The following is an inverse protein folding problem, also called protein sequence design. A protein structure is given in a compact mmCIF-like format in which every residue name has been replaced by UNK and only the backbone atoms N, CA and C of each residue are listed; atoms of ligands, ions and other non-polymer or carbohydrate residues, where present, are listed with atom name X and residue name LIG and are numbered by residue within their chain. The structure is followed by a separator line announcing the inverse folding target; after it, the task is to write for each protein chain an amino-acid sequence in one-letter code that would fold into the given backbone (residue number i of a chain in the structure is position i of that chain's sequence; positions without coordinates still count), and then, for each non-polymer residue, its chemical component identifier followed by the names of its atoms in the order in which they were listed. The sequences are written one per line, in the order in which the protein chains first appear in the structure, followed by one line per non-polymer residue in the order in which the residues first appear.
data_IF_218642794528
#
_entry.id   IF_218642794528
#
_cell.length_a   1.000
_cell.length_b   1.000
_cell.length_c   1.000
_cell.angle_alpha   90.00
_cell.angle_beta   90.00
_cell.angle_gamma   90.00
#
_symmetry.space_group_name_H-M   'P 1'
#
loop_
_entity.id
_entity.type
_entity.pdbx_description
1 polymer ?
#
# COMPACT_ATOMS: atom_id res chain seq x y z
N UNK A 1 -21.65 9.30 11.57
CA UNK A 1 -20.39 9.25 10.66
C UNK A 1 -19.39 8.67 10.87
N UNK A 2 -19.22 7.76 9.95
CA UNK A 2 -18.51 6.30 10.28
C UNK A 2 -16.88 6.67 9.99
N UNK A 3 -16.13 7.78 10.69
CA UNK A 3 -14.63 7.63 10.30
C UNK A 3 -14.26 6.15 9.98
N UNK A 4 -14.04 6.40 8.88
CA UNK A 4 -13.25 4.80 8.27
C UNK A 4 -12.38 4.92 8.91
N UNK A 5 -11.87 3.93 10.07
CA UNK A 5 -10.40 4.50 10.45
C UNK A 5 -9.39 4.21 9.68
N UNK A 6 -8.52 5.56 10.32
CA UNK A 6 -7.12 5.85 10.10
C UNK A 6 -6.51 4.45 9.63
N UNK A 7 -5.64 3.96 8.99
CA UNK A 7 -4.55 3.00 8.42
C UNK A 7 -3.64 3.66 8.31
N UNK A 8 -3.11 4.03 9.52
CA UNK A 8 -1.94 4.99 9.99
C UNK A 8 -0.39 4.11 9.37
N UNK A 9 0.19 3.46 8.06
CA UNK A 9 0.77 2.62 7.47
C UNK A 9 1.72 3.77 7.51
N UNK A 10 2.30 4.48 8.37
CA UNK A 10 3.73 5.61 8.66
C UNK A 10 4.70 4.65 8.20
N UNK A 11 4.80 3.36 8.88
CA UNK A 11 6.43 2.50 8.85
C UNK A 11 6.24 1.90 7.08
N UNK A 12 5.18 1.85 6.92
CA UNK A 12 4.75 1.20 5.47
C UNK A 12 5.13 2.43 4.31
N UNK A 13 4.70 3.35 4.69
CA UNK A 13 5.19 4.44 3.58
C UNK A 13 6.54 4.98 3.79
N UNK A 14 7.13 4.82 4.66
CA UNK A 14 8.72 5.30 5.47
C UNK A 14 9.31 4.11 4.41
N UNK A 15 8.77 2.70 4.24
CA UNK A 15 9.36 1.66 3.88
C UNK A 15 9.63 1.62 2.22
N UNK A 16 7.84 2.26 1.41
CA UNK A 16 8.35 2.43 0.36
C UNK A 16 9.10 3.59 -0.20
N UNK A 17 9.80 4.38 0.79
CA UNK A 17 10.23 5.55 0.42
C UNK A 17 12.18 5.33 0.49
N UNK A 18 12.15 4.16 1.33
CA UNK A 18 13.63 3.76 1.82
C UNK A 18 14.03 2.80 1.17
N UNK A 19 13.52 1.56 0.53
CA UNK A 19 13.50 0.33 0.09
C UNK A 19 12.58 0.04 -1.11
N UNK A 20 12.07 0.85 -1.40
CA UNK A 20 11.20 0.31 -2.83
C UNK A 20 12.56 0.22 -4.13
N UNK A 21 12.02 -1.03 -4.54
CA UNK A 21 12.65 -1.13 -5.62
C UNK A 21 13.09 -0.41 -6.45
N UNK A 22 14.77 0.18 -6.92
CA UNK A 22 15.01 1.37 -7.96
C UNK A 22 14.02 0.76 -9.88
N UNK A 23 13.61 -0.10 -9.78
CA UNK A 23 12.60 -0.13 -11.00
C UNK A 23 11.67 0.40 -11.06
N UNK A 24 11.17 0.94 -9.54
CA UNK A 24 10.00 1.43 -10.25
C UNK A 24 9.58 3.12 -10.55
N UNK A 25 8.78 3.23 -11.41
CA UNK A 25 8.56 4.38 -11.42
C UNK A 25 8.17 5.69 -10.37
N UNK A 26 8.05 6.96 -10.52
CA UNK A 26 7.53 8.05 -9.87
C UNK A 26 6.35 7.74 -9.81
N UNK A 27 5.50 7.37 -10.64
CA UNK A 27 4.04 7.17 -10.52
C UNK A 27 3.82 5.61 -9.59
N UNK A 28 4.64 4.41 -9.73
CA UNK A 28 4.09 3.51 -9.09
C UNK A 28 4.94 4.26 -7.92
N UNK A 29 6.02 4.59 -7.05
CA UNK A 29 6.01 5.10 -5.91
C UNK A 29 5.01 5.83 -5.09
N UNK A 30 4.13 6.98 -6.17
CA UNK A 30 3.53 7.67 -5.18
C UNK A 30 1.98 6.72 -5.45
N UNK A 31 1.87 6.16 -6.28
CA UNK A 31 0.58 4.90 -5.91
C UNK A 31 0.90 4.05 -4.81
N UNK A 32 1.88 3.38 -4.72
CA UNK A 32 2.01 2.33 -3.44
C UNK A 32 2.11 3.22 -2.24
N UNK A 33 3.11 4.62 -1.89
CA UNK A 33 2.84 5.28 -0.68
C UNK A 33 1.75 5.41 -0.35
N UNK A 34 0.47 6.32 -1.68
CA UNK A 34 -1.21 6.35 -1.40
C UNK A 34 -1.72 5.05 -0.54
N UNK A 35 -1.44 4.35 -1.20
CA UNK A 35 -1.59 2.72 -1.13
C UNK A 35 -1.60 2.30 0.26
N UNK A 36 -0.05 2.87 1.04
CA UNK A 36 0.52 2.03 2.38
C UNK A 36 -0.14 3.65 3.16
N UNK A 37 -0.32 4.35 2.84
CA UNK A 37 -1.56 5.63 4.26
C UNK A 37 -3.11 4.80 4.37
N UNK A 38 -3.59 3.59 3.83
CA UNK A 38 -4.73 3.35 4.50
C UNK A 38 -4.21 1.24 4.64
N UNK A 39 -3.35 1.06 4.77
CA UNK A 39 -2.55 0.40 5.06
C UNK A 39 -2.41 0.08 6.52
N UNK A 40 -2.48 -1.11 7.80
CA UNK A 40 -2.28 -0.95 8.58
C UNK A 40 -0.33 -1.70 8.40
N UNK A 41 0.01 -0.79 9.52
CA UNK A 41 1.34 -0.98 10.04
C UNK A 41 2.06 -2.30 10.66
N UNK A 42 0.91 -2.98 11.45
CA UNK A 42 1.01 -4.48 11.84
C UNK A 42 0.92 -5.41 10.71
N UNK A 43 0.02 -5.56 9.88
CA UNK A 43 -0.44 -6.51 8.73
C UNK A 43 -0.20 -6.44 7.75
N UNK A 44 0.14 -5.09 7.23
CA UNK A 44 0.21 -4.86 5.58
C UNK A 44 -0.96 -4.54 4.91
N UNK A 45 -2.22 -4.92 5.53
CA UNK A 45 -3.96 -4.58 4.82
C UNK A 45 -3.44 -3.71 4.87
N UNK A 46 -4.63 -3.19 3.60
CA UNK A 46 -5.57 -2.24 3.62
C UNK A 46 -6.66 -2.59 2.45
N UNK A 47 -7.65 -1.80 3.01
CA UNK A 47 -9.13 -1.79 2.14
C UNK A 47 -9.58 -0.25 1.79
N UNK A 48 -8.78 0.41 0.89
CA UNK A 48 -9.11 1.57 0.18
C UNK A 48 -9.78 1.46 -1.06
N UNK A 49 -10.73 2.67 -0.80
CA UNK A 49 -11.55 3.02 -2.39
C UNK A 49 -10.04 3.49 -3.46
N UNK A 50 -10.75 3.47 -4.20
CA UNK A 50 -9.59 3.39 -5.74
C UNK A 50 -9.24 4.73 -5.51
N UNK A 51 -10.54 5.72 -5.05
CA UNK A 51 -10.09 7.09 -5.61
C UNK A 51 -9.86 7.46 -4.31
N UNK A 52 -9.55 7.43 -2.66
CA UNK A 52 -8.88 7.79 -2.13
C UNK A 52 -7.57 7.47 -2.68
N UNK A 53 -6.91 6.31 -2.94
CA UNK A 53 -5.76 6.31 -3.39
C UNK A 53 -5.81 6.81 -5.08
N UNK A 54 -6.01 7.40 -5.45
CA UNK A 54 -6.36 8.05 -6.91
C UNK A 54 -6.08 9.16 -6.52
N UNK A 55 -6.52 9.56 -5.24
CA UNK A 55 -6.63 11.16 -4.57
C UNK A 55 -4.69 11.29 -3.79
N UNK A 56 -4.77 10.65 -3.14
CA UNK A 56 -3.15 10.41 -2.38
C UNK A 56 -1.88 10.83 -3.56
N UNK A 57 -2.43 9.73 -4.90
CA UNK A 57 -1.46 9.85 -5.59
C UNK A 57 -1.34 10.63 -6.96
N UNK A 58 -2.28 11.58 -6.47
CA UNK A 58 -2.87 13.05 -7.71
C UNK A 58 -3.06 12.57 -9.10
N UNK A 59 -3.58 11.41 -9.28
CA UNK A 59 -4.16 10.72 -10.69
C UNK A 59 -5.17 9.78 -10.76
N UNK A 60 -5.77 9.48 -11.91
CA UNK A 60 -7.29 8.81 -12.28
C UNK A 60 -7.05 7.98 -11.85
N UNK A 61 -8.51 7.65 -11.11
CA UNK A 61 -8.85 6.05 -11.07
C UNK A 61 -8.41 4.92 -11.66
N UNK A 62 -8.92 5.00 -13.39
CA UNK A 62 -8.25 4.74 -14.27
C UNK A 62 -6.57 4.14 -14.64
N UNK A 63 -6.17 5.05 -14.34
CA UNK A 63 -4.17 5.07 -14.19
C UNK A 63 -3.92 4.28 -12.88
N UNK A 64 -4.46 4.50 -11.54
CA UNK A 64 -4.42 3.95 -10.70
C UNK A 64 -4.28 2.52 -10.69
N UNK A 65 -5.66 1.89 -11.09
CA UNK A 65 -6.41 0.99 -11.68
C UNK A 65 -4.83 -0.02 -12.28
N UNK A 66 -4.37 0.32 -13.31
CA UNK A 66 -3.26 0.35 -14.06
C UNK A 66 -1.77 -0.30 -13.24
N UNK A 67 -1.93 0.72 -12.99
CA UNK A 67 -0.48 0.78 -11.52
C UNK A 67 -0.73 -0.05 -10.75
N UNK A 68 -1.82 -0.12 -9.99
CA UNK A 68 -2.05 -1.51 -8.84
C UNK A 68 -1.69 -2.83 -9.47
N UNK A 69 -1.97 -3.12 -10.97
CA UNK A 69 -1.75 -4.10 -11.60
C UNK A 69 -0.62 -4.28 -11.67
N UNK A 70 0.18 -3.28 -11.86
CA UNK A 70 1.38 -3.77 -12.49
C UNK A 70 2.71 -3.84 -11.02
N UNK A 71 2.37 -3.11 -9.88
CA UNK A 71 2.97 -3.42 -9.01
C UNK A 71 2.34 -4.61 -7.95
N UNK A 72 1.22 -5.50 -8.55
CA UNK A 72 0.95 -6.68 -8.23
C UNK A 72 1.98 -7.83 -9.15
N UNK A 73 1.85 -7.65 -10.36
CA UNK A 73 2.70 -8.07 -11.14
C UNK A 73 4.33 -8.10 -10.26
N UNK A 74 4.99 -7.16 -10.32
CA UNK A 74 5.96 -7.11 -9.52
C UNK A 74 6.05 -7.78 -8.16
N UNK A 75 5.05 -8.08 -7.92
CA UNK A 75 5.22 -8.76 -6.63
C UNK A 75 4.83 -7.80 -5.11
N UNK A 76 4.77 -6.67 -5.34
CA UNK A 76 5.00 -5.69 -4.34
C UNK A 76 3.81 -5.46 -3.30
N UNK A 77 2.72 -5.86 -4.15
CA UNK A 77 1.12 -5.84 -3.64
C UNK A 77 0.84 -7.41 -4.06
N UNK A 78 -0.16 -7.74 -2.91
CA UNK A 78 -1.35 -9.22 -3.61
C UNK A 78 -2.89 -8.66 -3.33
N UNK A 79 -3.58 -8.60 -3.97
CA UNK A 79 -5.17 -8.46 -3.83
C UNK A 79 -5.22 -9.41 -3.32
N UNK A 80 -6.03 -9.74 -2.06
CA UNK A 80 -6.78 -10.83 -1.23
C UNK A 80 -8.14 -10.55 -1.51
N UNK A 81 -8.86 -9.73 -1.69
CA UNK A 81 -10.69 -9.71 -1.74
C UNK A 81 -11.17 -8.49 -2.37
N UNK A 82 -12.41 -8.41 -2.65
CA UNK A 82 -13.31 -7.41 -2.64
C UNK A 82 -13.22 -6.60 -4.22
N UNK A 83 -13.88 -5.42 -4.62
CA UNK A 83 -13.83 -5.02 -5.75
C UNK A 83 -15.09 -5.59 -7.07
N UNK A 84 -16.00 -5.84 -6.16
CA UNK A 84 -17.15 -5.99 -6.82
C UNK A 84 -18.04 -4.89 -6.72
N UNK A 85 -18.64 -4.74 -7.81
CA UNK A 85 -19.28 -3.03 -8.35
C UNK A 85 -19.05 -2.15 -6.68
N UNK A 86 -18.39 -1.16 -6.79
CA UNK A 86 -18.48 0.09 -6.08
C UNK A 86 -17.96 -0.44 -4.62
N UNK A 87 -17.51 -1.55 -4.54
CA UNK A 87 -16.86 -2.09 -3.18
C UNK A 87 -14.97 -2.03 -3.26
N UNK A 88 -14.42 -1.45 -2.27
CA UNK A 88 -12.93 -1.51 -1.48
C UNK A 88 -12.44 -2.67 -2.53
N UNK A 89 -11.17 -2.34 -2.52
CA UNK A 89 -10.05 -3.70 -2.68
C UNK A 89 -9.41 -3.79 -1.79
N UNK A 90 -9.44 -5.16 -0.77
CA UNK A 90 -8.78 -5.67 -0.02
C UNK A 90 -7.49 -5.84 -0.76
N UNK A 91 -5.93 -5.13 -0.57
CA UNK A 91 -4.73 -5.37 -0.53
C UNK A 91 -3.88 -5.53 0.45
N UNK A 92 -2.66 -6.09 0.09
CA UNK A 92 -1.63 -6.37 1.04
C UNK A 92 -0.47 -5.96 0.72
N UNK A 93 0.47 -5.90 1.48
CA UNK A 93 2.37 -5.27 0.86
C UNK A 93 2.66 -6.95 1.19
N UNK A 94 3.53 -7.28 0.26
CA UNK A 94 3.98 -8.84 0.05
C UNK A 94 5.20 -8.52 0.87
N UNK A 95 6.21 -8.01 0.86
CA UNK A 95 7.38 -8.18 1.05
C UNK A 95 7.54 -6.95 2.68
N UNK A 96 6.48 -6.54 3.38
CA UNK A 96 6.54 -6.56 4.50
C UNK A 96 6.63 -6.79 5.59
N UNK A 97 7.81 -7.35 6.23
CA UNK A 97 7.99 -8.64 6.93
C UNK A 97 7.55 -7.37 8.38
N UNK A 98 6.77 -7.68 8.71
CA UNK A 98 6.81 -7.42 10.55
C UNK A 98 7.37 -7.18 11.37
N UNK A 99 8.78 -6.18 11.54
CA UNK A 99 9.73 -6.04 12.28
C UNK A 99 10.80 -7.17 12.34
N UNK A 100 12.05 -7.25 11.88
CA UNK A 100 12.72 -7.69 12.58
C UNK A 100 13.30 -7.37 13.41
N UNK A 101 12.08 -7.67 14.82
CA UNK A 101 12.96 -7.63 16.02
C UNK A 101 14.50 -7.19 16.29
N UNK A 102 14.97 -5.89 16.69
CA UNK A 102 16.59 -5.79 16.85
C UNK A 102 16.29 -6.69 17.86
N UNK A 103 17.53 -7.98 18.01
CA UNK A 103 17.36 -8.73 19.08
C UNK A 103 18.56 -7.57 20.08
N UNK A 104 17.91 -7.12 21.00
CA UNK A 104 19.21 -6.20 21.88
C UNK A 104 20.35 -7.61 22.24
N UNK A 105 21.03 -6.92 21.33
CA UNK A 105 22.91 -7.97 21.69
C UNK A 105 22.98 -7.85 22.79
N UNK A 106 22.53 -8.17 24.02
CA UNK A 106 22.74 -8.30 25.30
C UNK A 106 24.64 -8.95 25.17
N UNK A 107 25.27 -7.61 25.13
CA UNK A 107 26.70 -7.82 26.07
C UNK A 107 26.66 -7.26 27.22
#
# INVERSE_FOLDING_TARGET
MTVNGVGVGFRLVKWVQDEAPSDLTHREIATLSALARWCKDETGYGNPWREQVARGARTSEKEVKYVLSALRRKGLIVRKGGGYRGAPVMWRFAHYEKGTEETPSSS
#
